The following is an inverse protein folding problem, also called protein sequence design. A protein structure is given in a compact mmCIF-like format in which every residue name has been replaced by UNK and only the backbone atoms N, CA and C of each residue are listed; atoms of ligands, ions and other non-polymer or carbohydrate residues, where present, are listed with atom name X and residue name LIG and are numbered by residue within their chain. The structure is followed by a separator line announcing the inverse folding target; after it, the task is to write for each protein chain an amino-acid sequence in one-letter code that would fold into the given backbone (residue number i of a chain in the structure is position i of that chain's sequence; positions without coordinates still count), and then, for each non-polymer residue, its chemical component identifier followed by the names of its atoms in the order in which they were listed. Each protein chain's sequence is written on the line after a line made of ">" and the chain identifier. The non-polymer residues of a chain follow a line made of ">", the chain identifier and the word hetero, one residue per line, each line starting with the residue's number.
data_IF_624041082532
#
_entry.id   IF_624041082532
#
_cell.length_a   1.000
_cell.length_b   1.000
_cell.length_c   1.000
_cell.angle_alpha   90.00
_cell.angle_beta   90.00
_cell.angle_gamma   90.00
#
_symmetry.space_group_name_H-M   'P 1'
#
loop_
_entity.id
_entity.type
_entity.pdbx_description
1 polymer ?
#
# COMPACT_ATOMS: atom_id res chain seq x y z
N UNK A 1 5.18 16.32 -8.33
CA UNK A 1 5.44 15.29 -8.69
C UNK A 1 5.99 14.13 -7.28
N UNK A 2 7.16 13.79 -6.92
CA UNK A 2 7.23 13.00 -5.18
C UNK A 2 5.66 13.15 -4.63
N UNK A 3 4.81 14.21 -4.79
CA UNK A 3 3.75 14.40 -4.13
C UNK A 3 2.38 14.17 -4.52
N UNK A 4 2.65 13.39 -5.52
CA UNK A 4 1.31 12.27 -6.13
C UNK A 4 1.69 11.02 -5.38
N UNK A 5 2.86 10.35 -4.63
CA UNK A 5 2.58 9.17 -4.96
C UNK A 5 2.79 8.44 -3.49
N UNK A 6 2.85 9.18 -2.32
CA UNK A 6 2.01 8.98 -0.91
C UNK A 6 0.87 7.98 -1.39
N UNK A 7 0.50 8.91 -2.20
CA UNK A 7 -1.02 8.15 -2.67
C UNK A 7 -1.22 7.50 -3.59
N UNK A 8 -0.34 7.09 -4.48
CA UNK A 8 -0.24 6.20 -5.29
C UNK A 8 0.37 5.29 -4.28
N UNK A 9 0.90 4.60 -3.38
CA UNK A 9 1.12 3.71 -2.73
C UNK A 9 0.32 3.22 -1.69
N UNK A 10 -0.68 4.10 -1.29
CA UNK A 10 -1.66 4.04 -0.38
C UNK A 10 -2.97 3.44 -1.10
N UNK A 11 -2.99 3.82 -2.35
CA UNK A 11 -3.88 3.48 -3.39
C UNK A 11 -3.45 1.73 -3.86
N UNK A 12 -1.91 1.94 -4.54
CA UNK A 12 -1.37 0.30 -5.19
C UNK A 12 -1.78 -0.89 -3.97
N UNK A 13 -1.31 -0.54 -2.64
CA UNK A 13 -2.12 -1.88 -1.88
C UNK A 13 -3.54 -1.63 -1.40
N UNK A 14 -4.36 -1.02 -2.17
CA UNK A 14 -5.87 -0.86 -1.72
C UNK A 14 -6.25 -0.92 -2.91
N UNK A 15 -6.16 -0.75 -4.71
CA UNK A 15 -6.96 -0.84 -5.84
C UNK A 15 -6.01 -0.33 -6.82
N UNK A 16 -5.53 -1.34 -7.93
CA UNK A 16 -5.02 -0.65 -9.04
C UNK A 16 -5.61 0.46 -9.88
N UNK A 17 -5.17 1.92 -10.01
CA UNK A 17 -5.14 2.85 -10.87
C UNK A 17 -4.56 4.00 -10.51
N UNK A 18 -3.33 4.09 -11.54
CA UNK A 18 -2.62 5.41 -11.29
C UNK A 18 -2.14 5.36 -12.59
N UNK A 19 -3.32 4.94 -14.31
CA UNK A 19 -3.31 5.31 -14.80
C UNK A 19 -3.93 5.67 -16.26
N UNK A 20 -4.22 6.70 -16.01
CA UNK A 20 -4.67 7.83 -17.23
C UNK A 20 -4.63 9.47 -16.65
N UNK A 21 -4.15 9.93 -17.03
CA UNK A 21 -4.08 11.16 -17.17
C UNK A 21 -2.85 11.99 -17.93
N UNK A 22 -3.95 12.30 -18.93
CA UNK A 22 -3.66 12.41 -20.41
C UNK A 22 -3.36 13.86 -20.33
N UNK A 23 -1.88 14.71 -20.65
CA UNK A 23 -1.65 15.96 -21.20
C UNK A 23 -1.59 16.45 -22.53
N UNK A 24 -1.63 17.05 -22.86
CA UNK A 24 -2.00 17.19 -24.61
C UNK A 24 -0.94 18.71 -24.91
N UNK A 25 0.27 17.13 -25.84
CA UNK A 25 1.48 18.19 -26.20
C UNK A 25 1.48 17.44 -27.35
N UNK A 26 0.84 18.79 -28.36
CA UNK A 26 1.14 17.74 -29.78
C UNK A 26 2.25 17.46 -30.10
N UNK A 27 2.68 16.71 -31.33
CA UNK A 27 4.22 16.02 -31.55
C UNK A 27 4.04 15.15 -32.69
N UNK A 28 3.67 15.44 -34.12
CA UNK A 28 3.98 14.99 -35.39
C UNK A 28 4.32 13.39 -35.51
N UNK A 29 3.54 12.28 -35.67
CA UNK A 29 3.32 11.20 -36.50
C UNK A 29 4.16 11.04 -38.03
N UNK A 30 5.23 10.63 -38.09
CA UNK A 30 5.07 9.94 -39.30
C UNK A 30 4.46 8.14 -39.86
N UNK A 31 4.30 8.12 -40.74
CA UNK A 31 2.96 6.73 -41.31
C UNK A 31 4.07 5.21 -41.00
N UNK A 32 3.09 4.24 -40.85
CA UNK A 32 3.85 3.33 -41.46
C UNK A 32 2.10 2.37 -42.00
N UNK A 33 2.48 2.11 -43.29
CA UNK A 33 1.50 1.80 -44.61
C UNK A 33 0.74 0.35 -44.25
N UNK A 34 0.01 0.31 -44.96
CA UNK A 34 -1.38 -0.71 -44.84
C UNK A 34 -1.22 -1.74 -45.49
N UNK A 35 -1.65 -3.17 -44.99
CA UNK A 35 -2.20 -3.81 -46.03
C UNK A 35 -3.59 -4.28 -45.66
N UNK A 36 -4.69 -4.56 -46.90
CA UNK A 36 -5.88 -4.94 -46.82
C UNK A 36 -6.28 -6.15 -47.55
N UNK A 37 -7.51 -6.83 -46.58
CA UNK A 37 -7.93 -8.21 -47.99
C UNK A 37 -9.41 -8.04 -46.24
N UNK A 38 -10.48 -7.89 -46.23
CA UNK A 38 -11.62 -8.56 -47.19
C UNK A 38 -12.70 -9.04 -46.50
N UNK A 39 -14.16 -9.64 -46.74
CA UNK A 39 -15.11 -8.99 -47.03
C UNK A 39 -16.44 -9.01 -46.22
N UNK A 40 -17.27 -8.05 -46.85
CA UNK A 40 -18.59 -8.04 -46.29
C UNK A 40 -19.44 -9.20 -45.75
N UNK A 41 -20.28 -8.82 -44.94
CA UNK A 41 -22.16 -9.80 -45.51
C UNK A 41 -23.13 -8.63 -45.72
N UNK A 42 -24.19 -9.01 -46.62
CA UNK A 42 -25.33 -8.01 -46.13
C UNK A 42 -26.78 -8.95 -45.69
N UNK A 43 -27.47 -8.17 -45.51
CA UNK A 43 -28.85 -8.50 -44.88
C UNK A 43 -29.82 -8.64 -46.40
N UNK A 44 -31.07 -9.38 -45.98
CA UNK A 44 -32.14 -8.98 -45.21
C UNK A 44 -33.00 -9.86 -44.62
N UNK A 45 -33.85 -9.79 -43.48
CA UNK A 45 -35.33 -8.74 -43.67
C UNK A 45 -36.73 -9.53 -43.70
N UNK A 46 -37.75 -9.50 -42.99
CA UNK A 46 -38.87 -9.81 -42.68
C UNK A 46 -39.79 -9.12 -42.07
N UNK A 47 -41.50 -9.44 -42.20
CA UNK A 47 -42.30 -8.11 -41.05
C UNK A 47 -42.77 -9.11 -40.02
N UNK A 48 -43.55 -8.28 -39.09
CA UNK A 48 -44.92 -8.38 -38.81
C UNK A 48 -45.32 -7.38 -37.39
N UNK A 49 -46.44 -6.68 -37.64
CA UNK A 49 -47.20 -6.29 -36.73
C UNK A 49 -47.72 -6.20 -35.59
N UNK A 50 -47.27 -5.36 -35.15
CA UNK A 50 -48.34 -5.58 -33.28
C UNK A 50 -49.07 -4.18 -32.95
N UNK A 51 -50.52 -4.43 -33.01
CA UNK A 51 -51.52 -3.82 -32.06
C UNK A 51 -51.83 -3.52 -30.66
N UNK A 52 -52.22 -3.09 -29.78
CA UNK A 52 -53.13 -2.79 -29.14
C UNK A 52 -52.49 -2.82 -27.29
N UNK A 53 -52.97 -1.57 -26.78
CA UNK A 53 -53.69 -1.38 -25.66
C UNK A 53 -52.62 -1.47 -23.91
N UNK A 54 -53.37 0.03 -23.62
CA UNK A 54 -52.72 0.24 -22.35
C UNK A 54 -53.46 -0.02 -21.41
N UNK A 55 -52.94 -0.32 -19.64
CA UNK A 55 -54.27 0.45 -19.14
C UNK A 55 -53.84 1.48 -18.45
N UNK A 56 -54.92 1.94 -17.69
CA UNK A 56 -54.82 3.38 -16.92
C UNK A 56 -55.06 3.22 -15.57
N UNK A 57 -54.04 3.60 -14.58
CA UNK A 57 -54.57 4.04 -12.87
C UNK A 57 -54.32 5.71 -12.80
N UNK A 58 -55.22 6.10 -12.59
CA UNK A 58 -55.39 6.80 -11.43
C UNK A 58 -54.39 7.89 -10.41
N UNK A 59 -54.86 8.83 -10.42
CA UNK A 59 -53.99 9.65 -9.26
C UNK A 59 -54.82 9.58 -8.12
N UNK A 60 -54.48 9.46 -7.11
CA UNK A 60 -55.13 9.50 -5.84
C UNK A 60 -54.01 10.88 -4.69
N UNK A 61 -55.11 11.79 -4.80
CA UNK A 61 -54.49 12.71 -3.64
C UNK A 61 -54.50 12.27 -2.45
N UNK A 62 -53.08 11.87 -1.45
CA UNK A 62 -52.95 11.13 -0.01
C UNK A 62 -52.34 11.79 0.54
N UNK A 63 -52.44 13.05 1.81
CA UNK A 63 -51.85 13.33 3.01
C UNK A 63 -51.85 12.48 3.80
N UNK A 64 -50.38 12.03 3.52
CA UNK A 64 -49.90 11.06 4.44
C UNK A 64 -48.89 11.52 5.27
N UNK A 65 -48.87 11.83 6.67
CA UNK A 65 -47.40 12.27 7.34
C UNK A 65 -46.36 11.34 6.98
N UNK A 66 -45.31 12.23 6.49
CA UNK A 66 -43.78 11.78 6.91
C UNK A 66 -43.34 11.91 8.02
N UNK A 67 -43.50 10.97 9.15
CA UNK A 67 -42.83 10.52 9.95
C UNK A 67 -41.47 11.36 10.17
N UNK A 68 -40.94 12.01 10.34
CA UNK A 68 -39.85 12.70 10.81
C UNK A 68 -38.76 11.71 11.69
N UNK A 69 -38.25 10.42 10.50
CA UNK A 69 -37.40 9.69 11.55
C UNK A 69 -36.43 10.82 12.32
N UNK A 70 -36.37 10.77 13.56
CA UNK A 70 -35.40 11.76 14.27
C UNK A 70 -33.80 11.35 13.71
N UNK A 71 -32.97 12.08 13.30
CA UNK A 71 -31.63 11.41 12.97
C UNK A 71 -30.94 11.42 14.44
N UNK A 72 -31.27 9.96 15.22
CA UNK A 72 -30.61 10.38 16.59
C UNK A 72 -28.87 10.51 16.11
N UNK A 73 -28.55 12.12 16.89
CA UNK A 73 -27.56 12.42 17.06
C UNK A 73 -26.60 11.56 17.63
N UNK A 74 -25.95 11.11 17.00
CA UNK A 74 -25.24 10.07 17.61
C UNK A 74 -24.21 10.94 18.61
N UNK A 75 -24.41 11.20 19.59
CA UNK A 75 -23.42 12.15 20.96
C UNK A 75 -21.95 11.26 20.69
N UNK A 76 -21.26 11.80 20.36
CA UNK A 76 -20.04 11.27 20.30
C UNK A 76 -19.20 11.19 21.72
N UNK A 77 -18.81 10.39 22.31
CA UNK A 77 -18.66 10.57 23.82
C UNK A 77 -16.58 10.09 23.73
N UNK A 78 -16.07 11.31 24.02
CA UNK A 78 -14.65 11.83 24.07
C UNK A 78 -14.25 10.75 24.98
N UNK A 79 -12.85 9.71 24.62
CA UNK A 79 -12.51 8.42 25.08
C UNK A 79 -11.02 9.19 25.75
N UNK A 80 -10.26 9.73 26.45
CA UNK A 80 -9.12 9.53 27.33
C UNK A 80 -8.78 9.05 28.22
N UNK A 81 -9.40 7.84 28.77
CA UNK A 81 -9.01 6.31 29.69
C UNK A 81 -7.73 6.18 29.18
N UNK A 82 -6.53 6.44 30.03
CA UNK A 82 -5.30 6.09 29.83
C UNK A 82 -4.12 7.02 28.91
N UNK A 83 -4.59 8.23 27.91
CA UNK A 83 -4.30 9.41 27.52
C UNK A 83 -3.73 10.11 27.88
N UNK A 84 -2.66 10.86 27.66
CA UNK A 84 -1.99 12.01 28.36
C UNK A 84 -2.06 13.06 26.88
N UNK A 85 -2.25 12.38 25.95
CA UNK A 85 -1.99 13.46 24.29
C UNK A 85 -2.67 12.76 23.24
N UNK A 86 -3.30 13.25 22.75
CA UNK A 86 -3.70 12.36 21.09
C UNK A 86 -5.02 12.62 20.78
N UNK A 87 -5.83 12.02 19.91
CA UNK A 87 -7.31 12.78 19.97
C UNK A 87 -7.99 11.28 20.93
N UNK A 88 -8.96 12.28 20.94
CA UNK A 88 -10.25 11.60 21.96
C UNK A 88 -11.27 10.76 21.70
N UNK A 89 -10.83 10.78 19.79
CA UNK A 89 -12.42 10.10 18.90
C UNK A 89 -12.99 10.52 18.61
N UNK A 90 -13.64 11.82 18.95
CA UNK A 90 -14.64 12.38 19.04
C UNK A 90 -14.85 14.23 18.00
N UNK A 91 -13.21 14.25 17.09
CA UNK A 91 -12.90 15.27 17.27
C UNK A 91 -12.45 16.69 18.36
N UNK A 92 -12.15 16.37 19.34
CA UNK A 92 -11.21 16.60 20.73
C UNK A 92 -9.91 16.15 20.13
N UNK A 93 -9.32 16.62 21.38
CA UNK A 93 -7.84 16.14 21.94
C UNK A 93 -8.24 15.85 23.39
N UNK A 94 -7.34 14.57 23.87
CA UNK A 94 -6.99 14.63 25.62
C UNK A 94 -5.86 14.93 25.65
N UNK A 95 -5.21 15.55 25.21
CA UNK A 95 -3.70 16.74 25.28
C UNK A 95 -3.04 17.59 24.32
N UNK A 96 -1.93 17.83 24.60
CA UNK A 96 -0.80 18.09 23.76
C UNK A 96 0.47 17.98 24.56
N UNK A 97 1.65 17.54 23.85
CA UNK A 97 2.98 17.29 24.53
C UNK A 97 3.64 18.64 24.88
N UNK A 98 3.90 19.11 26.10
CA UNK A 98 3.91 21.03 26.81
C UNK A 98 5.09 20.85 26.52
N UNK A 99 6.20 20.19 25.58
CA UNK A 99 7.37 20.90 25.55
C UNK A 99 7.79 21.42 23.90
N UNK A 100 6.58 21.32 23.35
CA UNK A 100 6.12 21.56 21.57
C UNK A 100 7.05 20.37 20.93
N UNK A 101 7.51 21.36 19.23
CA UNK A 101 7.99 20.29 18.88
C UNK A 101 8.92 19.31 18.90
N UNK A 102 9.32 19.12 20.28
CA UNK A 102 10.67 18.42 20.58
C UNK A 102 10.58 17.02 21.65
N UNK A 103 8.85 16.83 21.52
CA UNK A 103 8.41 15.70 22.10
C UNK A 103 7.05 14.99 21.12
N UNK A 104 6.78 13.84 20.94
CA UNK A 104 5.66 13.46 20.01
C UNK A 104 4.89 12.77 21.26
N UNK A 105 3.46 12.52 20.90
CA UNK A 105 2.53 11.48 21.63
C UNK A 105 2.62 10.51 21.02
N UNK A 106 2.69 9.22 21.52
CA UNK A 106 2.45 7.76 21.41
C UNK A 106 1.23 8.27 20.14
N UNK A 107 1.18 6.91 19.55
CA UNK A 107 0.20 6.55 18.69
C UNK A 107 -0.94 5.71 19.84
N UNK A 108 -0.81 5.46 20.97
CA UNK A 108 -1.88 5.13 21.44
C UNK A 108 -2.81 5.93 22.55
N UNK A 109 -1.63 7.20 22.52
CA UNK A 109 -1.99 8.73 23.08
C UNK A 109 -1.53 8.41 24.88
N UNK A 110 -0.60 7.21 25.58
CA UNK A 110 -0.14 6.93 26.83
C UNK A 110 0.97 7.98 26.79
N UNK A 111 1.76 8.42 26.36
CA UNK A 111 2.59 9.31 26.76
C UNK A 111 3.39 10.36 25.76
N UNK A 112 4.21 11.26 26.16
CA UNK A 112 4.94 12.35 25.61
C UNK A 112 6.03 11.71 25.26
N UNK A 113 7.04 11.38 24.47
CA UNK A 113 8.44 11.36 24.28
C UNK A 113 8.94 12.13 23.84
N UNK A 114 10.30 11.92 23.90
CA UNK A 114 11.58 12.78 22.78
C UNK A 114 11.63 12.05 21.93
N UNK A 115 11.69 12.53 20.32
CA UNK A 115 12.15 11.77 19.22
C UNK A 115 13.82 11.16 19.71
N UNK A 116 13.55 9.78 19.26
CA UNK A 116 15.06 9.13 19.57
C UNK A 116 16.16 9.84 18.50
N UNK A 117 17.45 9.82 18.82
CA UNK A 117 18.31 9.82 17.58
C UNK A 117 18.71 8.62 16.84
N UNK A 118 18.16 9.00 15.75
CA UNK A 118 17.98 7.85 14.83
C UNK A 118 19.88 7.98 14.08
N UNK A 119 20.26 9.29 14.31
CA UNK A 119 21.95 9.58 13.75
C UNK A 119 23.19 8.86 14.61
N UNK A 120 22.56 9.32 15.84
CA UNK A 120 23.40 8.78 17.12
C UNK A 120 23.50 7.23 17.12
N UNK A 121 22.36 6.43 17.16
CA UNK A 121 22.36 5.34 16.84
C UNK A 121 22.51 4.54 16.04
N UNK A 122 22.07 4.87 14.65
CA UNK A 122 22.35 3.90 13.33
C UNK A 122 24.08 4.31 12.77
N UNK A 123 25.10 3.83 13.24
CA UNK A 123 26.04 4.24 13.41
C UNK A 123 26.86 3.16 12.23
N UNK A 124 26.55 2.12 11.77
CA UNK A 124 26.69 1.22 10.87
C UNK A 124 25.53 0.62 10.26
N UNK A 125 25.97 0.34 8.68
CA UNK A 125 24.87 -0.21 7.97
C UNK A 125 25.10 -1.75 7.72
N UNK A 126 24.59 -2.46 7.75
CA UNK A 126 24.97 -4.03 6.98
C UNK A 126 24.37 -4.47 6.00
N UNK A 127 24.46 -5.52 5.06
CA UNK A 127 24.58 -5.81 3.63
C UNK A 127 23.18 -5.62 3.69
N UNK A 128 22.77 -4.91 2.36
CA UNK A 128 21.48 -4.34 2.02
C UNK A 128 21.35 -4.69 0.53
N UNK A 129 20.30 -5.53 0.06
CA UNK A 129 19.68 -5.41 -1.07
C UNK A 129 18.03 -4.60 -1.50
N UNK A 130 18.20 -3.57 -2.24
CA UNK A 130 17.87 -2.82 -2.99
C UNK A 130 16.68 -3.60 -3.75
N UNK A 131 15.40 -2.68 -3.61
CA UNK A 131 14.31 -3.46 -4.68
C UNK A 131 14.50 -3.08 -6.32
N UNK A 132 14.22 -4.19 -6.79
CA UNK A 132 14.64 -4.50 -8.80
C UNK A 132 13.89 -4.67 -9.04
N UNK A 133 12.75 -5.62 -8.68
CA UNK A 133 11.66 -5.37 -9.55
C UNK A 133 10.45 -5.49 -8.36
N UNK A 134 9.07 -5.21 -8.49
CA UNK A 134 7.92 -5.61 -7.90
C UNK A 134 6.92 -5.89 -8.66
N UNK A 135 6.25 -6.89 -8.61
CA UNK A 135 4.68 -7.12 -8.80
C UNK A 135 3.20 -7.74 -8.55
N UNK A 136 2.50 -7.89 -8.73
CA UNK A 136 1.63 -9.02 -8.55
C UNK A 136 1.33 -10.29 -9.51
N UNK A 137 1.35 -11.51 -8.56
CA UNK A 137 1.14 -12.57 -9.89
C UNK A 137 -0.49 -12.71 -10.20
N UNK A 138 -0.42 -12.65 -11.70
CA UNK A 138 -1.82 -12.42 -12.20
C UNK A 138 -2.18 -14.04 -12.70
N UNK A 139 -1.16 -15.06 -12.58
CA UNK A 139 -1.81 -16.06 -13.75
C UNK A 139 -1.47 -17.25 -11.81
N UNK A 140 -2.61 -17.71 -12.50
CA UNK A 140 -3.32 -18.58 -11.06
C UNK A 140 -2.27 -19.88 -10.51
N UNK A 141 -1.96 -20.72 -11.54
CA UNK A 141 -0.57 -21.76 -10.75
C UNK A 141 0.37 -20.83 -10.32
N UNK A 142 1.01 -19.41 -10.79
CA UNK A 142 1.99 -18.76 -10.33
C UNK A 142 1.41 -18.51 -8.64
N UNK A 143 0.63 -18.41 -8.36
CA UNK A 143 -0.49 -17.76 -6.76
C UNK A 143 -0.50 -18.93 -6.29
N UNK A 144 -1.16 -19.90 -6.85
CA UNK A 144 -1.40 -21.08 -5.77
C UNK A 144 0.14 -22.04 -5.52
N UNK A 145 1.22 -21.34 -6.52
CA UNK A 145 2.25 -22.15 -5.88
C UNK A 145 3.26 -21.43 -5.48
N UNK A 146 3.75 -19.92 -5.49
CA UNK A 146 4.52 -18.76 -4.32
C UNK A 146 4.02 -18.38 -3.39
N UNK A 147 2.66 -18.01 -3.45
CA UNK A 147 1.84 -17.10 -2.78
C UNK A 147 1.43 -18.20 -0.96
N UNK A 148 1.46 -17.24 0.30
CA UNK A 148 1.18 -18.00 1.31
C UNK A 148 -0.20 -18.21 0.98
N UNK A 149 -0.42 -19.77 2.00
CA UNK A 149 -1.92 -20.32 1.78
C UNK A 149 -2.40 -19.77 3.49
N UNK A 150 -3.42 -18.45 2.82
CA UNK A 150 -3.83 -17.41 4.25
C UNK A 150 -5.14 -18.21 4.83
N UNK A 151 -5.95 -19.04 3.79
CA UNK A 151 -7.03 -19.74 3.53
C UNK A 151 -7.44 -21.17 4.38
N UNK A 152 -5.93 -21.91 4.26
CA UNK A 152 -5.81 -22.91 4.62
C UNK A 152 -6.32 -24.08 3.49
N UNK A 153 -6.39 -23.52 2.45
CA UNK A 153 -6.81 -24.53 1.56
C UNK A 153 -5.80 -25.30 0.51
N UNK A 154 -4.76 -25.18 0.94
CA UNK A 154 -3.77 -25.62 0.35
C UNK A 154 -2.77 -25.32 -0.55
N UNK A 155 -3.43 -24.15 -0.68
CA UNK A 155 -2.64 -23.38 -2.07
C UNK A 155 -2.68 -21.50 -1.54
N UNK A 156 -1.33 -21.06 -1.98
CA UNK A 156 -1.23 -19.53 -2.18
C UNK A 156 -2.44 -18.59 -2.60
N UNK A 157 -2.73 -17.94 -1.57
CA UNK A 157 -3.77 -16.77 -2.01
C UNK A 157 -3.39 -15.11 -2.24
N UNK A 158 -3.90 -14.46 -3.01
CA UNK A 158 -3.64 -13.30 -3.73
C UNK A 158 -4.83 -12.58 -4.05
N UNK A 159 -5.73 -11.72 -3.22
CA UNK A 159 -6.84 -10.61 -3.81
C UNK A 159 -6.69 -9.69 -4.62
N UNK A 160 -4.91 -9.63 -4.77
CA UNK A 160 -4.59 -8.40 -6.28
C UNK A 160 -3.87 -9.48 -7.25
N UNK A 161 -4.90 -10.51 -7.89
CA UNK A 161 -4.47 -11.45 -8.71
C UNK A 161 -5.15 -11.07 -9.76
N UNK A 162 -6.56 -10.57 -9.45
CA UNK A 162 -7.76 -10.04 -10.33
C UNK A 162 -7.68 -8.82 -10.95
N UNK A 163 -6.45 -7.59 -10.53
CA UNK A 163 -5.23 -6.55 -10.74
C UNK A 163 -4.49 -6.14 -11.48
N UNK A 164 -3.73 -7.90 -11.42
CA UNK A 164 -2.38 -7.75 -12.13
C UNK A 164 -1.68 -6.72 -12.96
N UNK A 165 -2.48 -6.97 -14.21
CA UNK A 165 -2.76 -6.26 -15.54
C UNK A 165 -2.39 -5.26 -15.63
N UNK A 166 -3.79 -4.29 -14.29
CA UNK A 166 -3.71 -2.50 -14.36
C UNK A 166 -2.73 -2.38 -13.54
N UNK A 167 -1.85 -3.31 -12.30
CA UNK A 167 -0.67 -2.73 -11.17
C UNK A 167 0.35 -2.79 -11.47
N UNK A 168 0.96 -3.96 -12.32
CA UNK A 168 1.99 -4.52 -12.60
C UNK A 168 2.69 -3.43 -13.54
N UNK A 169 2.07 -2.70 -14.37
CA UNK A 169 2.83 -1.51 -15.28
C UNK A 169 3.11 -0.43 -14.46
N UNK A 170 2.38 0.29 -13.36
CA UNK A 170 2.58 1.26 -12.47
C UNK A 170 3.48 1.12 -11.32
N UNK A 171 3.72 -0.55 -10.65
CA UNK A 171 4.22 -1.02 -9.68
C UNK A 171 5.64 -0.94 -10.44
N UNK A 172 5.99 -1.29 -11.95
CA UNK A 172 7.61 -1.30 -12.38
C UNK A 172 7.68 -0.11 -12.76
N UNK A 173 7.11 1.09 -13.44
CA UNK A 173 7.90 2.46 -13.01
C UNK A 173 8.11 3.41 -11.95
N UNK A 174 6.73 2.91 -10.49
CA UNK A 174 7.36 3.06 -9.34
C UNK A 174 8.64 2.71 -8.82
N UNK A 175 9.02 1.91 -9.42
CA UNK A 175 11.14 0.99 -9.56
C UNK A 175 11.54 1.75 -10.11
N UNK A 176 11.51 1.53 -11.23
CA UNK A 176 12.14 1.92 -12.21
C UNK A 176 12.46 3.45 -12.14
N UNK A 177 11.88 3.86 -11.49
CA UNK A 177 11.68 5.79 -11.80
C UNK A 177 12.16 5.85 -10.02
N UNK A 178 12.98 4.96 -9.34
CA UNK A 178 13.30 5.11 -8.32
C UNK A 178 12.13 6.23 -7.36
N UNK A 179 11.29 6.41 -7.72
CA UNK A 179 10.31 7.19 -6.81
C UNK A 179 9.74 6.14 -5.52
N UNK A 180 9.43 4.64 -5.70
CA UNK A 180 9.54 3.89 -4.78
C UNK A 180 10.42 2.40 -4.24
N UNK A 181 11.55 2.65 -3.13
CA UNK A 181 12.22 1.63 -3.08
C UNK A 181 12.34 1.61 -1.59
N UNK A 182 12.24 0.21 -1.50
CA UNK A 182 12.30 -0.47 0.03
C UNK A 182 14.15 -1.09 -0.10
N UNK A 183 14.95 -1.07 0.80
CA UNK A 183 16.36 -1.71 0.88
C UNK A 183 15.75 -2.68 2.12
N UNK A 184 16.18 -4.03 2.02
CA UNK A 184 15.84 -5.41 2.90
C UNK A 184 17.95 -5.07 3.61
N UNK A 185 17.64 -4.57 4.54
CA UNK A 185 19.10 -4.74 5.49
C UNK A 185 19.00 -6.31 6.69
N UNK A 186 19.91 -6.87 5.94
CA UNK A 186 20.29 -8.51 6.09
C UNK A 186 21.56 -8.20 7.59
N UNK A 187 20.86 -7.51 9.19
CA UNK A 187 21.08 -7.45 10.30
C UNK A 187 22.18 -8.54 10.48
N UNK A 188 23.73 -8.58 11.00
CA UNK A 188 24.80 -9.38 11.21
C UNK A 188 24.97 -10.56 10.34
N UNK A 189 24.18 -10.31 8.95
CA UNK A 189 24.51 -11.92 7.89
C UNK A 189 25.72 -11.72 7.67
N UNK A 190 26.86 -12.95 8.06
CA UNK A 190 27.46 -13.25 7.28
C UNK A 190 27.48 -14.41 6.08
N UNK A 191 26.87 -15.58 6.59
CA UNK A 191 26.46 -16.89 5.82
C UNK A 191 25.13 -16.64 4.92
N UNK A 192 25.18 -16.19 3.84
CA UNK A 192 24.25 -16.15 2.92
C UNK A 192 23.57 -17.90 2.49
N UNK A 193 24.15 -18.66 2.26
CA UNK A 193 23.73 -19.85 2.42
C UNK A 193 23.31 -20.31 3.77
N UNK A 194 23.43 -20.49 5.08
CA UNK A 194 22.98 -20.70 6.00
C UNK A 194 23.31 -20.04 7.26
N UNK A 195 22.00 -19.26 7.81
CA UNK A 195 21.69 -18.30 9.17
C UNK A 195 21.22 -18.46 9.71
N UNK A 196 20.97 -19.08 11.08
CA UNK A 196 19.76 -20.14 12.23
C UNK A 196 18.85 -18.56 12.33
N UNK A 197 19.22 -17.46 12.71
CA UNK A 197 18.02 -16.85 12.96
C UNK A 197 19.04 -15.24 12.69
N UNK A 198 18.13 -14.27 12.37
CA UNK A 198 18.90 -12.54 12.44
C UNK A 198 17.18 -11.94 12.13
N UNK A 199 17.44 -10.30 12.00
CA UNK A 199 16.22 -9.83 11.65
C UNK A 199 16.85 -9.30 10.23
N UNK A 200 15.55 -9.56 9.47
CA UNK A 200 15.83 -8.90 8.34
C UNK A 200 14.86 -6.96 8.60
N UNK A 201 15.19 -6.11 8.26
CA UNK A 201 15.07 -4.74 8.06
C UNK A 201 14.42 -4.18 6.89
N UNK A 202 13.06 -4.04 6.73
CA UNK A 202 12.22 -2.80 5.63
C UNK A 202 12.51 -1.26 5.85
N UNK A 203 13.73 -0.86 4.48
CA UNK A 203 14.04 0.37 4.98
C UNK A 203 13.73 1.05 3.50
N UNK A 204 12.56 2.34 3.89
CA UNK A 204 12.25 3.24 2.96
C UNK A 204 13.52 4.24 2.43
N UNK A 205 14.20 4.11 1.51
CA UNK A 205 14.96 4.76 0.89
C UNK A 205 15.05 5.41 -0.31
N UNK A 206 15.30 7.12 -0.71
CA UNK A 206 15.60 7.42 -1.33
C UNK A 206 17.34 7.31 -2.27
N UNK A 207 17.22 7.58 -3.38
CA UNK A 207 18.48 7.70 -4.32
C UNK A 207 19.40 8.69 -3.36
N UNK A 208 20.58 7.86 -3.42
CA UNK A 208 21.63 8.89 -2.94
C UNK A 208 22.48 10.25 -4.32
N UNK A 209 21.81 11.35 -4.03
CA UNK A 209 21.69 12.65 -4.54
C UNK A 209 23.41 12.51 -5.22
N UNK A 210 24.77 12.24 -4.59
CA UNK A 210 25.99 11.98 -4.97
C UNK A 210 25.97 10.78 -5.90
N UNK A 211 25.22 9.98 -6.29
CA UNK A 211 25.26 8.73 -6.61
C UNK A 211 24.98 8.61 -8.27
N UNK A 212 25.72 8.85 -9.40
CA UNK A 212 25.94 9.16 -10.59
C UNK A 212 25.35 7.98 -11.62
N UNK A 213 25.56 6.48 -11.16
CA UNK A 213 25.28 4.85 -11.24
C UNK A 213 24.35 4.79 -11.87
N UNK A 214 23.76 4.48 -12.93
CA UNK A 214 22.35 3.56 -13.69
C UNK A 214 22.65 2.26 -13.89
N UNK A 215 21.91 1.57 -13.22
CA UNK A 215 21.01 1.89 -11.97
C UNK A 215 22.00 2.21 -11.01
N UNK A 216 21.15 3.18 -10.13
CA UNK A 216 21.77 3.85 -8.62
C UNK A 216 22.11 2.55 -8.13
N UNK A 217 23.47 2.21 -7.61
CA UNK A 217 23.90 1.86 -6.38
C UNK A 217 23.95 2.05 -4.66
N UNK A 218 23.97 3.40 -4.50
CA UNK A 218 24.16 4.19 -3.76
C UNK A 218 22.64 4.80 -3.09
N UNK A 219 22.32 4.89 -1.80
CA UNK A 219 20.68 4.91 -1.27
C UNK A 219 21.34 5.62 0.25
N UNK A 220 20.15 6.39 0.46
CA UNK A 220 19.87 6.74 1.92
C UNK A 220 18.64 6.56 2.45
N UNK A 221 18.42 5.72 3.59
CA UNK A 221 17.42 5.88 4.32
C UNK A 221 16.68 6.84 4.92
N UNK A 222 15.39 6.77 4.69
CA UNK A 222 14.50 8.02 5.67
C UNK A 222 14.67 7.27 6.33
N UNK A 223 14.68 8.40 7.33
CA UNK A 223 13.83 8.46 8.84
C UNK A 223 13.15 7.94 8.98
N UNK A 224 11.64 7.95 8.42
CA UNK A 224 10.56 6.92 8.62
C UNK A 224 10.59 5.96 8.37
N UNK A 225 11.95 5.41 8.00
CA UNK A 225 11.83 3.50 8.09
C UNK A 225 11.93 3.13 9.74
N UNK A 226 11.58 4.12 11.08
CA UNK A 226 12.12 4.04 12.33
C UNK A 226 10.93 4.80 13.33
N UNK A 227 10.23 3.46 14.24
CA UNK A 227 9.37 4.56 15.28
C UNK A 227 10.23 5.10 16.06
N UNK A 228 9.77 6.80 15.79
CA UNK A 228 10.56 7.74 16.45
C UNK A 228 10.53 7.83 17.76
N UNK A 229 9.82 6.82 18.64
CA UNK A 229 9.67 7.05 20.23
C UNK A 229 11.17 6.20 20.94
N UNK A 230 11.46 5.42 19.81
CA UNK A 230 12.37 4.07 20.16
C UNK A 230 14.11 3.66 19.37
N UNK A 231 13.21 4.34 17.99
CA UNK A 231 14.66 3.83 16.93
C UNK A 231 14.88 2.71 16.66
N UNK A 232 13.86 1.50 16.63
CA UNK A 232 13.86 0.16 15.96
C UNK A 232 12.97 0.31 14.64
N UNK A 233 13.20 -0.19 13.76
CA UNK A 233 13.07 -0.01 12.58
C UNK A 233 11.38 -0.74 12.39
N UNK A 234 10.30 0.24 11.88
CA UNK A 234 8.63 -0.08 11.41
C UNK A 234 8.41 -1.63 11.11
N UNK A 235 9.57 -2.12 9.71
CA UNK A 235 9.18 -3.08 9.50
C UNK A 235 10.22 -3.95 9.88
N UNK A 236 10.18 -4.94 10.38
CA UNK A 236 10.79 -5.87 10.98
C UNK A 236 11.07 -7.04 11.10
N UNK A 237 11.45 -8.51 10.33
CA UNK A 237 11.20 -9.69 10.45
C UNK A 237 12.22 -10.16 11.27
N UNK A 238 12.26 -10.59 12.83
CA UNK A 238 12.84 -10.44 13.66
C UNK A 238 13.98 -11.95 14.03
N UNK A 239 12.81 -12.74 13.54
CA UNK A 239 13.52 -14.01 13.50
C UNK A 239 13.57 -14.86 11.91
N UNK A 240 14.13 -13.75 10.82
CA UNK A 240 14.56 -14.55 9.68
C UNK A 240 15.09 -15.39 9.64
N UNK A 241 15.46 -16.30 8.89
CA UNK A 241 16.57 -17.54 8.69
C UNK A 241 17.01 -17.86 7.04
N UNK A 242 18.10 -17.90 7.17
CA UNK A 242 18.78 -18.81 5.48
C UNK A 242 18.73 -20.04 5.82
N UNK A 243 18.85 -20.92 4.76
CA UNK A 243 19.21 -21.96 4.16
C UNK A 243 18.91 -23.07 3.22
N UNK A 244 20.06 -22.86 2.92
CA UNK A 244 20.49 -23.21 1.66
C UNK A 244 20.68 -22.41 0.19
N UNK A 245 20.69 -21.17 0.86
CA UNK A 245 20.36 -19.95 0.36
C UNK A 245 19.10 -19.76 -0.06
N UNK A 246 18.24 -20.51 0.52
CA UNK A 246 17.06 -19.79 0.87
C UNK A 246 16.72 -19.29 2.42
N UNK A 247 16.24 -17.89 2.30
CA UNK A 247 15.60 -16.87 2.89
C UNK A 247 14.04 -16.92 3.11
N UNK A 248 13.65 -17.44 4.85
CA UNK A 248 11.94 -16.98 5.32
C UNK A 248 12.23 -16.68 6.15
N UNK A 249 11.02 -15.54 6.55
CA UNK A 249 11.06 -14.53 7.54
C UNK A 249 9.58 -14.29 7.93
N UNK A 250 8.85 -14.08 9.06
CA UNK A 250 7.33 -13.88 9.29
C UNK A 250 7.25 -15.57 10.42
N UNK A 251 5.73 -15.23 10.43
CA UNK A 251 4.67 -14.19 10.38
C UNK A 251 4.98 -13.14 10.89
N UNK A 252 4.62 -11.77 10.94
CA UNK A 252 5.12 -10.54 11.70
C UNK A 252 4.01 -9.99 11.18
N UNK A 253 3.50 -9.01 12.12
CA UNK A 253 2.64 -7.66 11.73
C UNK A 253 3.21 -6.29 11.77
N UNK A 254 3.32 -5.53 10.63
CA UNK A 254 4.18 -4.24 10.78
C UNK A 254 3.08 -2.93 10.39
N UNK A 255 3.41 -1.88 10.63
CA UNK A 255 2.59 -0.64 10.16
C UNK A 255 3.12 0.03 9.37
N UNK A 256 2.86 0.42 8.23
CA UNK A 256 3.10 1.07 6.77
C UNK A 256 2.31 2.18 7.29
N UNK A 257 3.65 3.65 7.50
CA UNK A 257 2.72 4.51 7.73
C UNK A 257 3.11 5.72 6.39
N UNK A 258 2.05 5.90 5.63
CA UNK A 258 2.49 6.71 4.54
C UNK A 258 2.46 8.49 4.97
N UNK A 259 3.53 9.34 5.09
CA UNK A 259 3.04 10.57 5.13
C UNK A 259 2.79 11.03 4.01
N UNK A 260 1.73 11.92 4.09
CA UNK A 260 0.95 12.96 3.19
C UNK A 260 1.52 14.51 3.31
N UNK A 261 2.61 15.14 2.96
CA UNK A 261 3.02 15.93 3.05
C UNK A 261 2.41 17.12 3.32
N UNK A 262 1.26 17.15 2.02
CA UNK A 262 1.07 18.24 1.72
C UNK A 262 -0.11 18.65 2.54
N UNK A 263 -0.38 17.70 3.62
CA UNK A 263 -1.59 17.57 4.30
C UNK A 263 -1.90 17.41 5.67
N UNK A 264 -0.49 17.75 6.01
CA UNK A 264 -0.24 17.77 7.32
C UNK A 264 -1.10 16.12 7.82
N UNK A 265 -1.45 15.01 7.94
CA UNK A 265 -2.07 14.14 7.99
C UNK A 265 -0.90 12.52 7.07
N UNK A 266 -1.44 11.99 8.10
CA UNK A 266 -0.09 10.19 7.17
C UNK A 266 -1.51 8.79 7.30
N UNK A 267 -0.95 8.19 5.99
CA UNK A 267 -2.29 7.04 6.43
C UNK A 267 -1.27 6.15 6.21
N UNK A 268 -1.85 4.70 7.83
CA UNK A 268 -1.43 3.82 8.17
C UNK A 268 -2.28 2.69 8.24
N UNK A 269 -1.29 1.85 7.17
CA UNK A 269 -1.77 0.44 6.67
C UNK A 269 -0.83 -0.49 7.39
N UNK A 270 -1.82 -1.58 8.59
CA UNK A 270 -1.07 -2.47 9.03
C UNK A 270 -1.16 -3.65 8.66
N UNK A 271 -0.13 -4.38 7.65
CA UNK A 271 0.23 -6.04 7.02
C UNK A 271 -0.07 -7.02 8.52
N UNK A 272 -0.78 -7.93 8.50
CA UNK A 272 -1.02 -8.72 9.30
C UNK A 272 0.06 -10.00 8.74
N UNK A 273 -0.12 -10.96 9.20
CA UNK A 273 0.70 -12.19 9.27
C UNK A 273 1.70 -12.00 8.22
N UNK A 274 2.10 -11.11 8.08
CA UNK A 274 3.77 -10.34 7.01
C UNK A 274 4.23 -11.56 6.90
N UNK A 275 4.96 -12.19 5.88
CA UNK A 275 5.82 -12.99 5.49
C UNK A 275 6.63 -12.80 4.42
N UNK A 276 7.99 -12.68 4.46
CA UNK A 276 8.45 -12.61 3.36
C UNK A 276 9.71 -13.91 2.98
N UNK A 277 9.81 -14.28 1.90
CA UNK A 277 10.73 -15.53 1.09
C UNK A 277 11.34 -14.97 -0.02
N UNK A 278 12.74 -15.72 -0.10
CA UNK A 278 13.87 -15.28 -1.39
C UNK A 278 14.65 -16.10 -1.39
N UNK A 279 15.37 -16.31 -2.82
CA UNK A 279 16.33 -16.75 -2.94
C UNK A 279 17.79 -16.01 -2.79
N UNK A 280 18.36 -16.04 -2.35
CA UNK A 280 19.85 -15.14 -1.70
C UNK A 280 20.89 -15.16 -2.21
N UNK A 281 22.12 -14.32 -3.37
CA UNK A 281 23.24 -14.79 -3.10
C UNK A 281 23.98 -13.50 -2.54
N UNK A 282 25.38 -13.75 -1.71
CA UNK A 282 26.29 -12.93 -1.42
C UNK A 282 26.93 -12.14 -2.47
N UNK A 283 26.66 -11.84 -3.59
CA UNK A 283 27.67 -10.90 -4.46
C UNK A 283 26.97 -9.83 -4.29
N UNK A 284 26.99 -8.79 -3.64
CA UNK A 284 26.08 -7.49 -2.96
C UNK A 284 24.55 -7.37 -2.63
N UNK A 285 24.63 -9.04 -2.23
CA UNK A 285 23.24 -9.44 -1.86
C UNK A 285 22.41 -9.05 -2.74
N UNK A 286 22.29 -9.71 -4.02
CA UNK A 286 20.86 -10.33 -4.61
C UNK A 286 20.26 -11.16 -4.48
N UNK A 287 18.81 -11.12 -4.69
CA UNK A 287 17.74 -11.94 -4.36
C UNK A 287 16.70 -11.75 -5.51
N UNK A 288 16.38 -13.44 -5.66
CA UNK A 288 15.55 -13.83 -7.06
C UNK A 288 14.44 -14.61 -6.38
N UNK A 289 13.38 -14.93 -7.18
CA UNK A 289 12.09 -15.26 -6.27
C UNK A 289 11.30 -14.89 -5.29
N UNK A 290 11.61 -13.43 -4.87
CA UNK A 290 11.15 -12.68 -3.64
C UNK A 290 9.43 -12.83 -3.39
N UNK A 291 9.54 -12.93 -2.85
CA UNK A 291 7.77 -13.34 -1.96
C UNK A 291 7.46 -12.38 -1.10
N UNK A 292 6.56 -10.78 -1.06
CA UNK A 292 6.29 -10.38 -0.24
C UNK A 292 4.55 -10.58 0.31
N UNK A 293 4.48 -11.12 1.25
CA UNK A 293 2.96 -11.28 1.69
C UNK A 293 2.53 -10.70 2.76
N UNK A 294 1.24 -11.01 2.91
CA UNK A 294 0.32 -10.68 4.28
C UNK A 294 -1.27 -10.33 3.80
N UNK A 295 -1.72 -9.87 4.91
CA UNK A 295 -3.04 -10.05 4.86
C UNK A 295 -3.09 -8.16 5.52
N UNK A 296 -4.76 -7.86 4.87
CA UNK A 296 -4.66 -6.99 5.38
C UNK A 296 -6.51 -6.69 5.47
N UNK A 297 -7.13 -6.67 7.15
CA UNK A 297 -8.63 -7.02 7.35
C UNK A 297 -9.03 -5.95 6.60
N UNK A 298 -10.56 -5.77 6.23
CA UNK A 298 -11.67 -5.04 6.53
C UNK A 298 -11.29 -3.94 7.21
N UNK A 299 -11.65 -4.28 8.06
CA UNK A 299 -11.85 -2.78 8.95
C UNK A 299 -10.55 -1.87 9.33
N UNK A 300 -9.49 -2.36 9.10
CA UNK A 300 -8.43 -1.46 8.50
C UNK A 300 -8.55 -0.64 7.44
N UNK A 301 -9.02 -1.65 6.22
CA UNK A 301 -9.10 -0.68 4.82
C UNK A 301 -10.15 0.27 5.27
N UNK A 302 -11.66 0.46 5.95
CA UNK A 302 -12.34 1.24 5.97
C UNK A 302 -12.05 1.71 6.90
N UNK A 303 -11.17 1.64 7.85
CA UNK A 303 -11.10 2.82 9.02
C UNK A 303 -9.93 4.01 7.76
N UNK A 304 -9.10 3.25 7.49
CA UNK A 304 -7.88 4.08 6.65
C UNK A 304 -8.83 4.87 5.51
N UNK A 305 -9.80 4.43 5.14
CA UNK A 305 -10.87 4.91 3.75
C UNK A 305 -11.63 5.90 4.43
N UNK A 306 -12.16 5.81 5.73
CA UNK A 306 -12.85 6.79 6.86
C UNK A 306 -11.78 8.31 6.43
N UNK A 307 -10.57 8.22 7.23
CA UNK A 307 -9.72 9.00 7.36
C UNK A 307 -9.26 9.83 6.04
N UNK A 308 -9.48 8.89 4.78
CA UNK A 308 -8.78 9.36 3.73
C UNK A 308 -10.32 10.29 3.52
N UNK A 309 -11.53 10.02 3.30
CA UNK A 309 -12.52 10.73 3.37
C UNK A 309 -12.44 12.23 3.61
N UNK A 310 -12.00 12.49 5.30
CA UNK A 310 -12.35 13.30 5.63
C UNK A 310 -11.29 14.41 5.63
N UNK A 311 -9.91 14.06 4.74
CA UNK A 311 -9.16 14.78 4.05
C UNK A 311 -9.26 15.75 2.76
N UNK A 312 -10.46 14.54 2.16
CA UNK A 312 -11.61 15.13 1.23
C UNK A 312 -12.32 16.22 1.20
N UNK A 313 -12.59 16.68 2.45
CA UNK A 313 -13.77 17.83 2.76
C UNK A 313 -13.12 19.21 3.59
N UNK A 314 -12.27 19.45 2.65
CA UNK A 314 -11.19 20.45 2.35
C UNK A 314 -11.62 21.80 1.20
N UNK A 315 -11.39 23.11 1.46
CA UNK A 315 -11.89 23.88 0.30
C UNK A 315 -11.01 23.73 -1.04
N UNK A 316 -9.83 23.05 -1.12
CA UNK A 316 -8.50 22.50 -2.05
C UNK A 316 -8.48 20.92 -1.77
N UNK A 317 -9.37 20.26 -2.26
CA UNK A 317 -8.82 18.49 -1.97
C UNK A 317 -7.98 18.30 -2.63
N UNK A 318 -7.09 17.01 -2.23
CA UNK A 318 -6.27 16.25 -2.61
C UNK A 318 -6.32 15.57 -4.09
N UNK A 319 -5.65 16.07 -4.82
CA UNK A 319 -5.80 14.78 -5.82
C UNK A 319 -6.02 13.47 -6.00
N UNK A 320 -5.79 12.52 -5.51
CA UNK A 320 -6.32 11.75 -4.55
C UNK A 320 -7.77 11.39 -4.72
N UNK A 321 -8.57 12.43 -4.28
CA UNK A 321 -9.58 12.44 -3.97
C UNK A 321 -11.12 12.10 -5.11
N UNK A 322 -10.16 12.43 -5.95
CA UNK A 322 -11.26 12.52 -7.39
C UNK A 322 -11.31 10.74 -7.75
N UNK A 323 -10.45 9.83 -7.07
CA UNK A 323 -9.92 8.55 -7.20
C UNK A 323 -10.56 7.58 -5.85
N UNK A 324 -11.46 8.20 -5.09
CA UNK A 324 -11.82 8.00 -3.50
C UNK A 324 -12.79 7.06 -3.84
N UNK A 325 -13.73 7.05 -5.07
CA UNK A 325 -14.78 6.74 -4.91
C UNK A 325 -14.88 5.94 -5.76
N UNK A 326 -13.56 5.80 -6.82
CA UNK A 326 -13.26 4.69 -7.76
C UNK A 326 -12.94 3.28 -7.26
N UNK A 327 -11.81 3.75 -6.08
CA UNK A 327 -11.18 3.08 -5.13
C UNK A 327 -12.33 2.41 -4.39
N UNK A 328 -13.04 2.97 -4.29
CA UNK A 328 -14.35 1.92 -2.91
C UNK A 328 -15.01 0.95 -3.69
N UNK A 329 -15.39 1.14 -4.95
CA UNK A 329 -15.60 0.25 -5.59
C UNK A 329 -15.32 -1.03 -6.05
N UNK A 330 -14.22 -1.30 -6.04
CA UNK A 330 -12.54 -2.26 -6.21
C UNK A 330 -12.79 -3.20 -5.32
N UNK A 331 -12.68 -2.09 -3.85
CA UNK A 331 -12.61 -3.36 -2.60
C UNK A 331 -12.80 -4.31 -2.22
N UNK A 332 -14.55 -4.63 -3.00
CA UNK A 332 -14.67 -5.87 -2.66
C UNK A 332 -14.67 -7.06 -3.46
N UNK A 333 -13.74 -6.61 -3.96
CA UNK A 333 -12.87 -7.57 -4.76
C UNK A 333 -11.57 -8.10 -5.00
N UNK A 334 -11.04 -7.45 -3.86
CA UNK A 334 -9.83 -7.77 -3.38
C UNK A 334 -10.08 -8.64 -2.15
N UNK A 335 -11.23 -8.47 -1.14
CA UNK A 335 -11.79 -8.97 0.03
C UNK A 335 -11.83 -10.78 -0.45
N UNK A 336 -10.63 -11.42 -0.41
CA UNK A 336 -10.46 -12.99 -1.12
C UNK A 336 -10.62 -13.89 0.14
N UNK A 337 -10.38 -13.30 1.66
CA UNK A 337 -10.05 -14.35 2.78
C UNK A 337 -11.55 -14.22 3.70
N UNK A 338 -12.35 -15.25 4.13
CA UNK A 338 -12.80 -15.19 5.28
C UNK A 338 -11.88 -15.50 6.34
N UNK A 339 -11.65 -14.86 7.13
CA UNK A 339 -10.41 -14.91 8.40
C UNK A 339 -11.30 -15.17 9.72
N UNK A 340 -13.04 -15.10 10.09
CA UNK A 340 -13.67 -15.38 11.20
C UNK A 340 -14.81 -16.63 11.31
N UNK A 341 -14.98 -16.88 9.79
CA UNK A 341 -15.83 -18.17 9.45
C UNK A 341 -17.20 -18.24 9.19
N UNK A 342 -17.76 -17.04 9.32
CA UNK A 342 -19.33 -16.36 8.90
C UNK A 342 -19.26 -16.73 7.29
N UNK A 343 -18.66 -16.44 6.63
CA UNK A 343 -18.86 -17.13 5.26
C UNK A 343 -19.13 -15.53 4.52
N UNK A 344 -18.32 -14.46 5.18
CA UNK A 344 -18.31 -13.49 4.32
C UNK A 344 -16.96 -12.64 4.23
N UNK A 345 -16.30 -12.28 3.10
CA UNK A 345 -15.06 -12.14 2.92
C UNK A 345 -15.08 -10.69 3.61
N UNK A 346 -13.58 -10.80 4.70
CA UNK A 346 -13.31 -9.85 5.73
C UNK A 346 -11.91 -9.73 5.56
N UNK A 347 -11.17 -10.16 4.63
CA UNK A 347 -9.98 -9.35 4.50
C UNK A 347 -9.53 -10.05 3.18
N UNK A 348 -8.38 -9.47 2.72
CA UNK A 348 -7.84 -9.06 1.53
C UNK A 348 -6.34 -9.70 1.57
N UNK A 349 -5.50 -11.25 0.83
CA UNK A 349 -4.41 -11.54 0.91
C UNK A 349 -4.31 -10.63 -0.27
N UNK A 350 -2.42 -10.46 0.37
CA UNK A 350 -1.87 -9.74 -0.32
C UNK A 350 -0.33 -10.26 -0.74
N UNK A 351 -0.60 -10.71 -1.92
CA UNK A 351 1.22 -11.21 -2.35
C UNK A 351 1.60 -10.52 -3.79
N UNK A 352 3.04 -10.11 -3.36
CA UNK A 352 3.91 -9.52 -4.35
C UNK A 352 5.19 -10.11 -4.49
N UNK A 353 5.61 -10.29 -5.86
CA UNK A 353 6.42 -11.32 -6.76
C UNK A 353 7.55 -9.97 -6.25
N UNK A 354 8.78 -10.29 -5.97
CA UNK A 354 10.41 -9.02 -5.99
C UNK A 354 11.29 -9.43 -5.94
N UNK A 355 12.50 -8.85 -7.01
CA UNK A 355 13.76 -8.91 -6.90
C UNK A 355 14.34 -8.05 -5.95
N UNK A 356 15.68 -8.24 -5.61
CA UNK A 356 16.93 -7.47 -4.91
C UNK A 356 17.87 -7.59 -6.25
N UNK A 357 18.49 -6.09 -6.19
CA UNK A 357 19.65 -5.90 -6.29
C UNK A 357 20.70 -5.10 -5.61
N UNK A 358 21.92 -5.46 -5.80
CA UNK A 358 22.56 -4.96 -4.40
C UNK A 358 22.93 -3.43 -4.40
N UNK A 359 22.83 -3.12 -3.14
CA UNK A 359 23.42 -1.51 -2.76
C UNK A 359 24.21 -1.47 -2.19
N UNK A 360 24.33 -0.42 -1.72
CA UNK A 360 24.84 0.72 -0.18
C UNK A 360 24.31 1.85 0.36
N UNK A 361 24.16 1.40 1.62
CA UNK A 361 23.62 2.37 2.19
C UNK A 361 24.74 3.73 2.57
N UNK A 362 24.63 4.79 1.96
CA UNK A 362 25.49 6.16 2.90
C UNK A 362 25.38 6.98 3.52
N UNK A 363 24.21 6.76 4.49
CA UNK A 363 23.52 7.39 5.23
C UNK A 363 22.09 7.75 5.32
N UNK A 364 21.52 8.68 6.90
CA UNK A 364 20.38 8.86 6.66
C UNK A 364 19.86 9.95 5.43
N UNK A 365 18.89 10.14 5.08
CA UNK A 365 18.53 11.11 4.14
C UNK A 365 18.37 11.75 4.96
N UNK A 366 18.96 13.64 4.97
CA UNK A 366 19.24 14.62 5.73
C UNK A 366 17.66 15.38 5.83
N UNK A 367 17.44 15.86 6.93
CA UNK A 367 16.22 16.64 7.13
C UNK A 367 15.92 17.64 6.31
N UNK A 368 14.93 17.79 5.21
CA UNK A 368 14.44 18.97 4.74
C UNK A 368 14.28 20.07 5.35
N UNK A 369 15.37 21.40 4.91
CA UNK A 369 15.49 22.20 5.41
C UNK A 369 14.34 23.32 4.23
N UNK A 370 13.19 23.77 4.96
CA UNK A 370 12.63 24.71 4.32
C UNK A 370 13.03 25.66 4.17
#
# INVERSE_FOLDING_TARGET
>A
MKKFLAVSLGLAAMVGFVACGGDDGGGTQPAQDAIQEGVQPDAPGGELLLDGAAPTETVGEGTGDVAKEAAQEVVCTPNCTGKVCGSDGCGGSCGECKDGDKTLCLPDGSACVKPCDIAGTVTKWDKVGVLASLETPGDKAVVEQKCPDFSGDSKGDNGLKGLASTVNGELAKMVQEGKFNIAMEFKGVTDFENTASFTLNGLLVDPDPTDTSTPKEKWQVDPQSYNPADCTPLIAFKDAKIAGGKLSGGPTTFSLTLAIEQLGGALTFTLEKGQVSMTVKDDKVTAEDGVLAGVLTKDQVDATLAKAKEQCNVPKPPDFCNYLSMAESFLPMLFDLDQNGDGKKDAASLCLLFSLRGATITGLVPPKTN
#
